data_IF_249307759619
#
_entry.id   IF_249307759619
#
_cell.length_a   1.000
_cell.length_b   1.000
_cell.length_c   1.000
_cell.angle_alpha   90.00
_cell.angle_beta   90.00
_cell.angle_gamma   90.00
#
_symmetry.space_group_name_H-M   'P 1'
#
loop_
_entity.id
_entity.type
_entity.pdbx_description
1 polymer ?
#
# COMPACT_ATOMS: atom_id res chain seq x y z
N UNK A 1 -7.35 -3.99 -5.80
CA UNK A 1 -5.56 -2.95 -4.59
C UNK A 1 -4.55 -3.20 -5.46
N UNK A 2 -3.71 -2.59 -5.03
CA UNK A 2 -2.13 -2.86 -5.77
C UNK A 2 -1.36 -2.71 -4.91
N UNK A 3 -0.10 -3.70 -4.83
CA UNK A 3 1.08 -3.22 -4.07
C UNK A 3 2.23 -3.54 -5.01
N UNK A 4 2.70 -2.71 -5.86
CA UNK A 4 3.79 -2.69 -6.76
C UNK A 4 5.27 -2.54 -5.42
N UNK A 5 6.03 -3.38 -5.68
CA UNK A 5 7.04 -3.98 -4.80
C UNK A 5 8.15 -4.28 -5.59
N UNK A 6 9.84 -3.52 -5.27
CA UNK A 6 10.65 -4.42 -5.85
C UNK A 6 11.80 -4.24 -4.79
N UNK A 7 13.10 -4.73 -5.01
CA UNK A 7 14.30 -4.24 -4.58
C UNK A 7 14.92 -3.25 -5.10
N UNK A 8 15.78 -2.41 -4.48
CA UNK A 8 16.68 -1.37 -5.44
C UNK A 8 18.03 -1.71 -4.27
N UNK A 9 19.40 -0.88 -5.56
CA UNK A 9 20.39 -0.64 -4.59
C UNK A 9 20.66 0.59 -4.92
N UNK A 10 19.93 1.43 -5.34
CA UNK A 10 19.60 3.03 -4.96
C UNK A 10 19.06 3.63 -3.66
N UNK A 11 18.56 2.65 -2.69
CA UNK A 11 18.26 3.14 -1.27
C UNK A 11 19.04 2.67 -0.25
N UNK A 12 19.09 3.13 0.47
CA UNK A 12 19.90 2.71 2.06
C UNK A 12 18.61 2.37 3.07
N UNK A 13 17.62 2.69 2.84
CA UNK A 13 15.97 2.76 3.67
C UNK A 13 15.52 2.29 2.80
N UNK A 14 14.38 1.50 3.36
CA UNK A 14 12.89 1.41 2.98
C UNK A 14 12.37 2.46 3.00
N UNK A 15 11.58 2.42 1.54
CA UNK A 15 10.76 3.77 1.18
C UNK A 15 9.21 2.79 0.90
N UNK A 16 8.49 3.74 1.35
CA UNK A 16 7.01 3.39 0.72
C UNK A 16 6.19 4.71 0.18
N UNK A 17 5.10 4.28 -0.62
CA UNK A 17 4.38 5.09 -1.10
C UNK A 17 2.81 5.08 -0.52
N UNK A 18 1.57 5.77 -0.54
CA UNK A 18 0.60 5.42 -0.79
C UNK A 18 -0.11 6.53 -1.54
N UNK A 19 -1.01 5.72 -2.42
CA UNK A 19 -1.53 6.63 -3.74
C UNK A 19 -3.04 6.04 -3.36
N UNK A 20 -4.47 6.91 -3.69
CA UNK A 20 -5.63 6.95 -3.41
C UNK A 20 -6.13 7.28 -4.88
N UNK A 21 -6.68 6.47 -5.68
CA UNK A 21 -7.69 7.04 -7.07
C UNK A 21 -9.42 7.02 -6.85
N UNK A 22 -9.79 7.78 -6.45
CA UNK A 22 -11.26 8.25 -6.15
C UNK A 22 -12.50 7.51 -7.39
N UNK A 23 -11.57 7.14 -8.45
CA UNK A 23 -12.32 6.80 -9.67
C UNK A 23 -11.94 5.12 -9.64
N UNK A 24 -10.50 5.19 -9.34
CA UNK A 24 -10.10 3.73 -10.17
C UNK A 24 -9.05 4.38 -11.11
N UNK A 25 -7.92 2.94 -11.05
CA UNK A 25 -6.91 3.36 -12.40
C UNK A 25 -7.15 1.91 -13.15
N UNK A 26 -6.74 1.43 -14.21
CA UNK A 26 -6.45 0.34 -14.46
C UNK A 26 -4.98 -0.60 -14.30
N UNK A 27 -5.30 -1.30 -14.26
CA UNK A 27 -3.64 -1.55 -13.23
C UNK A 27 -3.53 -3.11 -13.72
N UNK A 28 -4.68 -3.70 -14.40
CA UNK A 28 -4.79 -5.87 -14.48
C UNK A 28 -4.81 -6.49 -13.67
N UNK A 29 -5.84 -6.08 -12.64
CA UNK A 29 -5.95 -6.75 -11.15
C UNK A 29 -6.56 -8.01 -12.22
N UNK A 30 -6.06 -9.33 -10.92
CA UNK A 30 -6.94 -10.66 -10.92
C UNK A 30 -8.51 -10.45 -11.37
N UNK A 31 -9.45 -9.84 -10.77
CA UNK A 31 -10.31 -9.62 -10.78
C UNK A 31 -10.83 -8.99 -11.65
N UNK A 32 -10.03 -7.75 -12.74
CA UNK A 32 -10.07 -6.78 -13.66
C UNK A 32 -10.86 -5.72 -13.02
N UNK A 33 -10.91 -5.77 -11.96
CA UNK A 33 -11.78 -4.49 -10.85
C UNK A 33 -10.78 -2.97 -11.34
N UNK A 34 -11.12 -1.81 -11.26
CA UNK A 34 -10.74 -0.51 -11.02
C UNK A 34 -9.88 -0.73 -10.26
N UNK A 35 -8.85 -0.35 -9.89
CA UNK A 35 -7.35 -0.25 -8.53
C UNK A 35 -7.48 0.92 -8.06
N UNK A 36 -8.31 0.98 -6.44
CA UNK A 36 -8.52 2.71 -6.28
C UNK A 36 -7.36 2.51 -4.78
N UNK A 37 -6.58 1.70 -4.44
CA UNK A 37 -5.84 2.20 -3.46
C UNK A 37 -4.80 1.23 -3.51
N UNK A 38 -3.49 2.07 -3.92
CA UNK A 38 -1.95 1.52 -4.41
C UNK A 38 -0.83 1.31 -2.97
N UNK A 39 -0.27 0.77 -2.76
CA UNK A 39 1.43 0.82 -1.55
C UNK A 39 2.03 0.51 -2.43
N UNK A 40 2.70 1.31 -3.05
CA UNK A 40 4.65 1.03 -3.65
C UNK A 40 5.23 0.59 -2.45
N UNK A 41 6.08 -0.27 -2.51
CA UNK A 41 6.84 -0.48 -1.39
C UNK A 41 7.89 -1.45 -2.00
N UNK A 42 9.39 -0.34 -1.53
CA UNK A 42 10.34 -0.68 -2.28
C UNK A 42 11.60 -0.53 -1.11
N UNK A 43 12.32 -1.57 -1.22
CA UNK A 43 13.57 -2.09 -0.26
C UNK A 43 14.97 -2.12 -0.72
N UNK A 44 15.85 -1.81 0.35
CA UNK A 44 16.90 -2.17 -0.03
C UNK A 44 17.67 -3.42 -0.39
N UNK A 45 18.20 -3.72 -1.54
CA UNK A 45 18.29 -5.38 -2.06
C UNK A 45 19.09 -5.87 -1.10
N UNK A 46 19.57 -5.70 -0.17
CA UNK A 46 20.47 -6.67 0.46
C UNK A 46 18.90 -6.76 2.08
N UNK A 47 17.69 -6.12 1.74
CA UNK A 47 17.07 -6.43 3.05
C UNK A 47 15.70 -7.28 2.76
N UNK A 48 15.68 -7.30 1.51
CA UNK A 48 14.00 -7.77 0.99
C UNK A 48 13.70 -8.67 1.92
N UNK A 49 14.09 -10.03 2.35
CA UNK A 49 13.83 -10.94 2.71
C UNK A 49 12.89 -10.86 4.56
N UNK A 50 13.79 -9.84 5.01
CA UNK A 50 13.67 -9.40 6.21
C UNK A 50 12.10 -8.36 6.12
N UNK A 51 11.89 -8.05 5.23
CA UNK A 51 10.82 -7.28 5.09
C UNK A 51 9.21 -8.00 4.35
N UNK A 52 9.45 -8.89 4.13
CA UNK A 52 8.64 -10.06 3.85
C UNK A 52 7.30 -10.00 4.40
N UNK A 53 7.41 -9.99 5.90
CA UNK A 53 6.58 -9.52 6.84
C UNK A 53 5.70 -8.40 6.75
N UNK A 54 6.10 -7.23 6.36
CA UNK A 54 6.04 -5.95 6.45
C UNK A 54 4.95 -6.09 5.17
N UNK A 55 5.47 -6.54 3.99
CA UNK A 55 5.05 -6.81 3.02
C UNK A 55 3.61 -7.09 2.85
N UNK A 56 3.26 -8.46 4.01
CA UNK A 56 2.47 -9.52 4.27
C UNK A 56 1.01 -8.49 5.47
N UNK A 57 1.59 -8.20 6.00
CA UNK A 57 0.82 -7.13 6.71
C UNK A 57 -0.10 -5.97 5.73
N UNK A 58 1.24 -5.32 5.06
CA UNK A 58 0.14 -4.12 4.15
C UNK A 58 -0.85 -4.79 3.43
N UNK A 59 -0.67 -6.23 2.83
CA UNK A 59 -1.75 -6.75 2.27
C UNK A 59 -2.87 -7.00 3.00
N UNK A 60 -2.69 -7.80 3.94
CA UNK A 60 -3.52 -7.98 5.45
C UNK A 60 -4.58 -6.78 5.65
N UNK A 61 -3.99 -5.68 6.10
CA UNK A 61 -4.28 -4.73 6.15
C UNK A 61 -4.83 -3.93 5.45
N UNK A 62 -4.76 -3.71 3.73
CA UNK A 62 -5.54 -3.27 2.93
C UNK A 62 -6.56 -4.67 2.76
N UNK A 63 -6.56 -5.82 3.03
CA UNK A 63 -7.58 -6.81 2.53
C UNK A 63 -9.17 -6.72 3.59
N UNK A 64 -8.64 -5.79 4.50
CA UNK A 64 -9.97 -5.61 5.58
C UNK A 64 -10.56 -4.61 4.74
N UNK A 65 -11.81 -4.68 5.09
CA UNK A 65 -13.23 -3.94 4.16
C UNK A 65 -13.28 -2.82 4.77
N UNK A 66 -13.03 -2.22 6.00
CA UNK A 66 -13.76 -1.59 7.05
C UNK A 66 -12.31 -0.73 7.28
N UNK A 67 -10.95 -0.61 6.69
CA UNK A 67 -9.86 -0.37 6.30
C UNK A 67 -10.30 0.78 5.13
N UNK A 68 -10.30 -0.03 3.74
CA UNK A 68 -10.39 0.19 2.75
C UNK A 68 -11.61 1.28 2.75
N UNK A 69 -12.63 1.15 3.50
CA UNK A 69 -14.10 2.16 3.44
C UNK A 69 -13.89 3.21 4.31
N UNK A 70 -12.72 2.90 4.93
CA UNK A 70 -12.22 4.63 5.70
C UNK A 70 -10.97 5.17 5.20
N UNK A 71 -10.24 4.42 4.44
CA UNK A 71 -9.42 5.35 3.74
C UNK A 71 -10.25 6.06 2.13
N UNK A 72 -11.04 5.10 1.60
CA UNK A 72 -11.99 5.52 0.96
C UNK A 72 -12.79 7.29 0.95
N UNK A 73 -13.37 7.08 2.13
CA UNK A 73 -13.60 8.20 3.03
C UNK A 73 -12.88 9.49 3.25
N UNK A 74 -11.77 9.25 3.67
CA UNK A 74 -10.89 10.03 3.86
C UNK A 74 -10.92 11.36 2.82
N UNK A 75 -10.70 12.93 3.66
CA UNK A 75 -10.80 14.13 2.90
C UNK A 75 -9.36 14.81 2.67
N UNK A 76 -8.30 13.71 3.43
CA UNK A 76 -6.92 14.65 3.57
C UNK A 76 -5.86 12.62 3.24
N UNK A 77 -4.62 13.52 3.41
CA UNK A 77 -3.54 13.34 3.58
C UNK A 77 -3.21 12.82 5.05
N UNK A 78 -3.70 13.62 5.95
CA UNK A 78 -3.64 13.39 6.89
C UNK A 78 -4.47 12.28 8.01
N UNK A 79 -6.05 12.33 7.40
CA UNK A 79 -7.05 11.55 7.61
C UNK A 79 -6.75 9.86 7.67
N UNK A 80 -5.86 10.07 5.76
CA UNK A 80 -5.17 8.36 5.45
C UNK A 80 -3.96 8.03 6.78
N UNK A 81 -2.96 9.23 6.93
CA UNK A 81 -1.91 8.41 8.11
C UNK A 81 -2.87 8.06 8.89
N UNK A 82 -3.76 9.40 9.82
CA UNK A 82 -4.09 9.08 11.15
C UNK A 82 -4.36 7.28 10.75
N UNK A 83 -5.43 6.85 9.43
CA UNK A 83 -6.07 5.35 9.57
C UNK A 83 -4.95 4.48 9.48
N UNK A 84 -3.73 4.77 9.17
CA UNK A 84 -2.37 4.09 9.30
C UNK A 84 -2.44 3.30 10.74
N UNK A 85 -1.89 4.56 11.41
CA UNK A 85 -1.59 4.52 12.64
C UNK A 85 -2.40 3.78 13.58
N UNK A 86 -3.34 4.41 13.90
CA UNK A 86 -4.52 3.21 14.62
C UNK A 86 -5.30 2.24 14.30
N UNK A 87 -4.48 1.51 13.29
CA UNK A 87 -4.35 0.30 12.87
C UNK A 87 -3.12 -0.88 13.21
N UNK A 88 -2.57 0.29 13.50
CA UNK A 88 -0.56 -0.55 13.06
C UNK A 88 -0.56 -1.23 15.08
#
# INVERSE_FOLDING_TARGET
>A
IAIPHCSSDRLDEVVAAFGRSTTGIEFDALDNAPVKFVVLFIVPKNQFQTHLRTLASIAKFLNDRSVRESLASAKSADEILSIFRDRS
#
